data_IF_895028172177
#
_entry.id   IF_895028172177
#
_cell.length_a   1.000
_cell.length_b   1.000
_cell.length_c   1.000
_cell.angle_alpha   90.00
_cell.angle_beta   90.00
_cell.angle_gamma   90.00
#
_symmetry.space_group_name_H-M   'P 1'
#
loop_
_entity.id
_entity.type
_entity.pdbx_description
1 polymer ?
#
# COMPACT_ATOMS: atom_id res chain seq x y z
N UNK A 1 -10.87 45.45 -13.89
CA UNK A 1 -10.16 45.21 -13.20
C UNK A 1 -9.30 43.91 -12.91
N UNK A 2 -7.78 44.33 -13.85
CA UNK A 2 -7.00 43.45 -14.41
C UNK A 2 -6.71 42.17 -13.79
N UNK A 3 -6.55 41.13 -15.09
CA UNK A 3 -6.30 39.44 -14.57
C UNK A 3 -5.58 39.27 -13.60
N UNK A 4 -4.30 40.37 -13.57
CA UNK A 4 -2.77 40.30 -12.33
C UNK A 4 -3.91 40.74 -11.14
N UNK A 5 -4.97 40.74 -10.76
CA UNK A 5 -5.34 41.06 -9.36
C UNK A 5 -6.10 39.27 -9.44
N UNK A 6 -6.56 38.68 -10.05
CA UNK A 6 -7.55 37.36 -10.01
C UNK A 6 -5.98 36.04 -9.68
N UNK A 7 -5.12 36.45 -10.13
CA UNK A 7 -3.71 35.66 -9.62
C UNK A 7 -3.42 35.54 -8.61
N UNK A 8 -3.33 36.63 -7.94
CA UNK A 8 -2.91 37.12 -6.82
C UNK A 8 -3.97 36.64 -6.00
N UNK A 9 -5.31 36.62 -5.80
CA UNK A 9 -6.34 35.73 -5.26
C UNK A 9 -6.51 34.65 -5.23
N UNK A 10 -6.12 33.73 -6.30
CA UNK A 10 -5.99 32.19 -6.57
C UNK A 10 -4.68 32.06 -5.28
N UNK A 11 -3.72 32.73 -5.79
CA UNK A 11 -2.54 32.02 -4.65
C UNK A 11 -2.28 32.06 -3.50
N UNK A 12 -3.68 33.19 -3.28
CA UNK A 12 -3.82 33.26 -1.48
C UNK A 12 -4.74 32.19 -1.24
N UNK A 13 -5.99 32.10 -1.88
CA UNK A 13 -6.86 30.99 -1.99
C UNK A 13 -6.44 29.33 -1.78
N UNK A 14 -5.12 29.44 -2.63
CA UNK A 14 -4.47 27.95 -2.33
C UNK A 14 -3.29 27.68 -1.30
N UNK A 15 -2.75 28.71 -0.71
CA UNK A 15 -2.13 28.71 0.65
C UNK A 15 -2.63 28.84 1.57
N UNK A 16 -4.26 29.39 1.95
CA UNK A 16 -4.70 29.19 2.60
C UNK A 16 -5.47 27.68 2.87
N UNK A 17 -5.79 26.72 1.89
CA UNK A 17 -6.46 25.68 1.55
C UNK A 17 -5.26 24.54 2.30
N UNK A 18 -3.69 24.80 1.79
CA UNK A 18 -2.50 24.05 1.79
C UNK A 18 -2.20 23.96 3.77
N UNK A 19 -2.89 25.43 3.79
CA UNK A 19 -2.49 25.18 5.24
C UNK A 19 -3.43 24.98 6.43
N UNK A 20 -4.85 24.86 6.05
CA UNK A 20 -6.16 24.17 6.97
C UNK A 20 -6.14 22.34 6.74
N UNK A 21 -5.15 21.76 5.35
CA UNK A 21 -5.27 20.51 5.21
C UNK A 21 -3.62 19.99 5.89
N UNK A 22 -2.83 21.08 6.25
CA UNK A 22 -1.29 20.83 7.06
C UNK A 22 -1.92 21.15 8.69
N UNK A 23 -2.62 22.13 9.05
CA UNK A 23 -3.00 21.68 10.44
C UNK A 23 -3.88 21.01 10.62
N UNK A 24 -4.95 19.95 9.90
CA UNK A 24 -5.73 18.75 10.48
C UNK A 24 -4.44 17.63 10.70
N UNK A 25 -3.83 17.35 9.61
CA UNK A 25 -3.16 15.95 9.73
C UNK A 25 -1.74 16.13 10.94
N UNK A 26 -1.54 17.46 11.34
CA UNK A 26 -0.58 16.90 12.45
C UNK A 26 -1.71 17.35 13.94
N UNK A 27 -2.89 17.71 14.12
CA UNK A 27 -3.74 17.20 14.99
C UNK A 27 -3.79 15.81 15.07
N UNK A 28 -4.55 14.26 13.64
CA UNK A 28 -4.45 13.83 13.53
C UNK A 28 -2.98 13.10 14.46
N UNK A 29 -1.95 13.33 13.71
CA UNK A 29 -0.79 12.34 14.55
C UNK A 29 -0.50 12.39 15.73
N UNK A 30 -1.10 14.11 16.41
CA UNK A 30 -0.77 14.35 17.63
C UNK A 30 -2.41 13.12 18.74
N UNK A 31 -3.11 12.68 18.16
CA UNK A 31 -4.01 12.34 18.69
C UNK A 31 -3.57 10.71 18.53
N UNK A 32 -3.28 10.04 17.39
CA UNK A 32 -2.19 9.18 17.41
C UNK A 32 -1.04 8.99 18.48
N UNK A 33 -0.05 10.10 18.00
CA UNK A 33 0.88 9.71 19.42
C UNK A 33 0.40 9.62 21.01
N UNK A 34 -0.70 10.65 21.15
CA UNK A 34 -1.34 10.63 22.53
C UNK A 34 -1.82 9.58 22.87
N UNK A 35 -2.36 8.34 22.04
CA UNK A 35 -2.63 7.24 22.37
C UNK A 35 -1.66 5.68 22.56
N UNK A 36 -0.99 6.34 21.51
CA UNK A 36 0.23 5.26 21.81
C UNK A 36 1.56 5.64 23.03
N UNK A 37 1.30 6.76 23.41
CA UNK A 37 1.89 7.30 24.75
C UNK A 37 1.36 6.57 25.93
N UNK A 38 0.01 6.89 26.19
CA UNK A 38 -0.27 6.50 27.15
C UNK A 38 -0.98 4.98 27.20
N UNK A 39 -0.88 4.09 26.11
CA UNK A 39 -0.49 2.91 26.22
C UNK A 39 0.97 2.26 26.32
N UNK A 40 1.68 3.05 26.10
CA UNK A 40 3.42 2.94 26.67
C UNK A 40 3.43 2.80 28.16
N UNK A 41 3.27 3.81 28.57
CA UNK A 41 2.93 4.23 29.49
C UNK A 41 2.61 3.34 30.55
N UNK A 42 1.16 2.74 30.53
CA UNK A 42 0.62 1.74 31.20
C UNK A 42 1.19 0.77 31.01
N UNK A 43 1.93 -0.06 30.55
CA UNK A 43 2.50 -1.21 30.04
C UNK A 43 3.83 -1.10 31.12
N UNK A 44 4.66 0.12 30.79
CA UNK A 44 5.84 0.26 31.67
C UNK A 44 5.30 0.10 33.61
N UNK A 45 4.00 0.53 33.69
CA UNK A 45 3.81 1.04 35.48
C UNK A 45 3.13 -0.45 36.05
N UNK A 46 2.83 -1.20 34.92
CA UNK A 46 2.50 -2.72 34.97
C UNK A 46 3.89 -3.38 35.23
N UNK A 47 4.69 -3.44 34.54
CA UNK A 47 5.91 -4.25 34.44
C UNK A 47 6.30 -3.59 35.49
N UNK A 48 6.52 -2.92 36.09
CA UNK A 48 7.35 -1.86 37.53
C UNK A 48 6.46 -3.17 38.29
N UNK A 49 5.21 -2.45 38.56
CA UNK A 49 4.31 -3.69 39.07
C UNK A 49 4.60 -4.81 39.67
N UNK A 50 4.94 -5.44 38.69
CA UNK A 50 4.92 -7.15 38.57
C UNK A 50 6.04 -7.13 39.05
N UNK A 51 7.63 -6.49 38.74
CA UNK A 51 8.76 -6.88 39.28
C UNK A 51 8.92 -6.34 40.49
N UNK A 52 7.69 -5.50 41.48
CA UNK A 52 8.18 -5.32 42.68
C UNK A 52 7.48 -6.36 43.55
N UNK A 53 6.12 -6.61 43.19
CA UNK A 53 5.63 -8.17 43.95
C UNK A 53 6.31 -9.41 43.47
N UNK A 54 7.37 -9.35 42.43
CA UNK A 54 8.18 -10.67 42.36
C UNK A 54 9.21 -10.64 43.32
N UNK A 55 10.01 -9.12 43.35
CA UNK A 55 10.89 -9.33 44.51
C UNK A 55 10.34 -9.20 45.95
N UNK A 56 9.05 -9.11 46.49
CA UNK A 56 7.92 -9.23 47.32
C UNK A 56 8.09 -10.67 47.59
N UNK A 57 7.76 -11.39 46.42
CA UNK A 57 7.21 -13.05 46.42
C UNK A 57 8.37 -14.09 46.57
N UNK A 58 9.66 -13.25 46.54
CA UNK A 58 11.00 -14.45 46.51
C UNK A 58 11.00 -14.61 47.85
N UNK A 59 10.66 -14.05 49.14
CA UNK A 59 10.63 -13.81 50.77
C UNK A 59 9.75 -15.18 50.83
N UNK A 60 9.20 -15.75 49.93
CA UNK A 60 8.20 -16.92 50.57
C UNK A 60 8.38 -18.41 49.86
N UNK A 61 8.87 -19.19 50.35
CA UNK A 61 9.28 -20.28 48.78
C UNK A 61 8.02 -21.41 48.45
N UNK A 62 7.04 -21.11 49.20
CA UNK A 62 5.41 -21.56 49.26
C UNK A 62 4.68 -21.26 47.30
N UNK A 63 5.01 -19.48 47.60
CA UNK A 63 4.69 -19.00 46.30
C UNK A 63 4.91 -19.51 44.96
N UNK A 64 6.05 -19.56 45.07
CA UNK A 64 7.02 -19.73 43.74
C UNK A 64 6.45 -20.62 42.50
N UNK A 65 5.54 -21.78 43.05
CA UNK A 65 5.07 -22.80 42.32
C UNK A 65 3.49 -21.82 41.39
N UNK A 66 3.32 -21.16 41.66
CA UNK A 66 1.73 -20.24 41.68
C UNK A 66 1.81 -19.09 40.45
N UNK A 67 3.15 -18.70 40.37
CA UNK A 67 3.22 -17.40 39.73
C UNK A 67 3.56 -17.07 38.34
N UNK A 68 4.21 -18.31 37.94
CA UNK A 68 3.98 -18.65 36.14
C UNK A 68 2.80 -18.93 35.60
N UNK A 69 2.14 -19.59 36.16
CA UNK A 69 0.74 -20.15 35.63
C UNK A 69 -0.57 -18.90 35.65
N UNK A 70 -0.24 -18.34 36.92
CA UNK A 70 -1.44 -17.16 36.84
C UNK A 70 -1.13 -15.74 35.36
N UNK A 71 0.32 -15.50 35.75
CA UNK A 71 0.52 -14.75 34.52
C UNK A 71 0.58 -15.44 32.97
N UNK A 72 1.19 -16.18 32.84
CA UNK A 72 0.12 -17.35 31.17
C UNK A 72 -1.57 -16.91 31.10
N UNK A 73 -2.01 -17.40 31.96
CA UNK A 73 -3.40 -17.02 31.77
C UNK A 73 -4.00 -15.92 31.78
N UNK A 74 -3.35 -14.81 32.68
CA UNK A 74 -3.68 -13.60 32.34
C UNK A 74 -3.24 -12.85 30.85
N UNK A 75 -2.35 -13.40 30.56
CA UNK A 75 -1.65 -12.90 29.23
C UNK A 75 -2.37 -13.18 27.70
N UNK A 76 -3.31 -14.89 28.32
CA UNK A 76 -3.72 -15.65 27.25
C UNK A 76 -5.00 -14.85 27.52
N UNK A 77 -5.72 -14.44 28.37
CA UNK A 77 -6.98 -13.80 28.02
C UNK A 77 -6.90 -12.11 27.62
N UNK A 78 -6.37 -11.42 27.75
CA UNK A 78 -5.58 -10.01 27.08
C UNK A 78 -5.59 -9.86 25.81
N UNK A 79 -4.88 -11.52 25.38
CA UNK A 79 -4.99 -11.49 23.68
C UNK A 79 -5.94 -12.26 22.88
N UNK A 80 -6.94 -12.92 24.19
CA UNK A 80 -7.96 -13.41 23.50
C UNK A 80 -9.28 -12.05 23.50
N UNK A 81 -9.06 -11.20 24.47
CA UNK A 81 -10.04 -10.32 24.33
C UNK A 81 -10.24 -9.22 23.25
N UNK A 82 -8.46 -8.90 23.05
CA UNK A 82 -7.87 -8.14 21.63
C UNK A 82 -8.16 -9.21 20.35
N UNK A 83 -8.24 -10.16 20.12
CA UNK A 83 -8.41 -11.19 18.75
C UNK A 83 -9.91 -11.17 18.76
N UNK A 84 -10.57 -11.62 19.64
CA UNK A 84 -11.95 -11.78 19.74
C UNK A 84 -13.15 -10.81 18.29
N UNK A 85 -13.36 -9.50 18.26
CA UNK A 85 -13.46 -8.71 17.58
C UNK A 85 -13.17 -8.83 15.79
N UNK A 86 -12.17 -9.30 15.61
CA UNK A 86 -11.82 -10.19 14.26
C UNK A 86 -12.76 -11.36 13.70
N UNK A 87 -13.15 -11.77 14.67
CA UNK A 87 -14.22 -12.99 14.17
C UNK A 87 -16.26 -12.95 13.99
N UNK A 88 -15.87 -12.09 14.59
CA UNK A 88 -17.59 -11.53 14.23
C UNK A 88 -17.87 -10.25 13.24
N UNK A 89 -17.10 -9.43 12.36
CA UNK A 89 -17.07 -8.68 11.97
C UNK A 89 -17.31 -9.11 10.45
N UNK A 90 -18.21 -9.92 10.17
CA UNK A 90 -18.88 -10.88 8.93
C UNK A 90 -19.71 -9.75 8.24
N UNK A 91 -20.40 -8.79 9.47
CA UNK A 91 -21.70 -8.43 8.76
C UNK A 91 -22.16 -7.08 8.56
N UNK A 92 -20.82 -6.54 9.88
CA UNK A 92 -21.57 -4.61 9.65
C UNK A 92 -20.62 -4.47 8.63
N UNK A 93 -19.52 -5.07 8.40
CA UNK A 93 -18.13 -4.51 7.05
C UNK A 93 -18.82 -4.41 5.65
N UNK A 94 -20.30 -5.06 5.69
CA UNK A 94 -20.79 -4.50 4.06
C UNK A 94 -21.88 -3.37 4.61
N UNK A 95 -22.36 -2.77 5.18
CA UNK A 95 -22.94 -1.83 5.73
C UNK A 95 -21.92 -0.27 5.58
N UNK A 96 -20.97 -0.49 6.02
CA UNK A 96 -19.95 1.04 5.81
C UNK A 96 -19.12 1.08 4.34
N UNK A 97 -18.75 -0.41 3.97
CA UNK A 97 -18.54 -0.24 2.29
C UNK A 97 -19.11 0.56 1.30
N UNK A 98 -20.49 0.43 1.31
CA UNK A 98 -21.79 1.20 0.26
C UNK A 98 -21.65 2.95 0.65
N UNK A 99 -21.20 3.52 2.37
CA UNK A 99 -21.41 4.64 2.33
C UNK A 99 -19.94 5.07 2.48
N UNK A 100 -18.87 4.78 1.94
CA UNK A 100 -17.48 5.16 2.11
C UNK A 100 -17.44 5.49 1.30
N UNK A 101 -17.89 4.71 -0.38
CA UNK A 101 -17.97 5.67 -1.63
C UNK A 101 -18.28 6.74 -1.95
N UNK A 102 -19.11 7.65 -0.81
CA UNK A 102 -19.95 9.14 -1.30
C UNK A 102 -18.72 9.71 0.22
N UNK A 103 -17.84 9.42 0.63
CA UNK A 103 -17.27 10.34 1.76
C UNK A 103 -15.96 9.84 1.74
N UNK A 104 -15.12 9.41 1.08
CA UNK A 104 -13.69 10.19 0.94
C UNK A 104 -13.04 10.45 0.24
N UNK A 105 -13.21 12.15 -0.70
CA UNK A 105 -12.72 12.43 -1.60
C UNK A 105 -11.36 12.53 -1.88
N UNK A 106 -10.37 11.57 -2.28
CA UNK A 106 -8.92 11.69 -3.02
C UNK A 106 -9.79 11.82 -4.56
N UNK A 107 -9.30 13.10 -5.00
CA UNK A 107 -9.90 13.12 -6.28
C UNK A 107 -8.96 12.68 -7.00
N UNK A 108 -8.83 11.24 -7.19
CA UNK A 108 -7.67 10.37 -8.42
C UNK A 108 -8.26 11.34 -9.53
N UNK A 109 -7.58 11.48 -10.54
CA UNK A 109 -7.75 11.95 -11.42
C UNK A 109 -7.78 10.73 -12.46
N UNK A 110 -8.49 10.36 -12.87
CA UNK A 110 -8.71 8.83 -13.75
C UNK A 110 -8.50 9.66 -14.99
N UNK A 111 -7.75 8.58 -16.01
CA UNK A 111 -7.32 8.78 -17.42
C UNK A 111 -8.68 8.35 -17.90
N UNK A 112 -9.08 7.42 -17.44
CA UNK A 112 -10.84 6.92 -18.25
C UNK A 112 -12.13 7.48 -17.88
N UNK A 113 -12.89 7.01 -18.90
CA UNK A 113 -14.34 7.33 -18.64
C UNK A 113 -14.69 6.79 -17.43
N UNK A 114 -16.07 7.69 -16.80
CA UNK A 114 -17.04 6.09 -15.75
C UNK A 114 -18.03 5.88 -16.56
N UNK A 115 -18.06 4.41 -16.09
CA UNK A 115 -18.92 3.12 -16.22
C UNK A 115 -18.74 2.46 -17.37
N UNK A 116 -17.39 2.73 -18.09
CA UNK A 116 -17.00 2.20 -19.13
C UNK A 116 -15.63 1.01 -18.55
N UNK A 117 -15.57 -0.19 -19.73
CA UNK A 117 -14.64 -1.21 -19.37
C UNK A 117 -13.35 -0.75 -18.65
N UNK A 118 -12.52 -0.14 -19.36
CA UNK A 118 -11.56 0.82 -19.43
C UNK A 118 -11.37 1.03 -17.87
N UNK A 119 -12.36 1.72 -17.66
CA UNK A 119 -12.66 2.32 -16.10
C UNK A 119 -12.31 1.25 -14.68
N UNK A 120 -12.49 -0.15 -15.28
CA UNK A 120 -13.05 -1.24 -14.19
C UNK A 120 -11.20 -1.94 -14.38
N UNK A 121 -10.73 -1.98 -15.58
CA UNK A 121 -9.50 -1.63 -15.26
C UNK A 121 -8.40 -1.06 -14.72
N UNK A 122 -8.90 0.65 -15.16
CA UNK A 122 -8.31 1.73 -14.02
C UNK A 122 -8.17 1.57 -12.60
N UNK A 123 -9.55 0.98 -12.20
CA UNK A 123 -9.69 0.74 -10.66
C UNK A 123 -9.10 -0.68 -10.25
N UNK A 124 -9.11 -1.44 -11.27
CA UNK A 124 -8.12 -3.02 -10.93
C UNK A 124 -6.85 -2.63 -10.73
N UNK A 125 -6.12 -1.84 -11.82
CA UNK A 125 -4.58 -1.05 -11.61
C UNK A 125 -4.79 -0.81 -10.50
N UNK A 126 -5.19 0.27 -10.20
CA UNK A 126 -5.16 1.22 -8.40
C UNK A 126 -5.36 0.23 -7.51
N UNK A 127 -6.34 -1.08 -7.09
CA UNK A 127 -6.46 -1.69 -6.72
C UNK A 127 -4.75 -2.77 -6.08
N UNK A 128 -4.22 -3.15 -7.34
CA UNK A 128 -3.09 -3.97 -7.55
C UNK A 128 -1.66 -2.85 -7.11
N UNK A 129 -1.82 -2.08 -7.35
CA UNK A 129 -0.67 -0.71 -6.79
C UNK A 129 -0.66 -0.02 -5.26
N UNK A 130 -1.83 0.20 -5.40
CA UNK A 130 -2.13 1.40 -4.42
C UNK A 130 -2.68 2.84 -5.00
N UNK A 131 -3.85 3.33 -3.94
CA UNK A 131 -4.70 4.28 -4.35
C UNK A 131 -3.88 5.63 -4.50
N UNK A 132 -2.18 5.51 -4.19
CA UNK A 132 -1.31 6.60 -4.37
C UNK A 132 -0.31 6.45 -5.07
N UNK A 133 -0.24 5.62 -5.99
CA UNK A 133 0.32 5.46 -7.44
C UNK A 133 -0.50 5.99 -8.73
N UNK A 134 0.91 6.53 -9.29
CA UNK A 134 0.70 8.27 -10.37
C UNK A 134 0.50 6.53 -11.52
N UNK A 135 -0.44 6.37 -12.15
CA UNK A 135 -0.57 5.77 -12.95
C UNK A 135 -0.76 6.90 -14.22
N UNK A 136 0.20 6.75 -15.30
CA UNK A 136 0.12 7.86 -16.52
C UNK A 136 -0.55 7.33 -17.89
N UNK A 137 -0.77 5.88 -18.15
CA UNK A 137 -1.31 5.18 -19.39
C UNK A 137 -2.15 4.05 -18.94
N UNK A 138 -3.72 4.04 -19.40
CA UNK A 138 -3.89 2.70 -19.52
C UNK A 138 -4.58 2.66 -21.21
N UNK A 139 -4.34 1.84 -21.99
CA UNK A 139 -4.42 1.81 -23.12
C UNK A 139 -4.29 0.27 -23.83
N UNK A 140 -5.56 0.14 -24.45
CA UNK A 140 -5.46 -1.33 -24.97
C UNK A 140 -5.59 -1.23 -26.90
N UNK A 141 -4.37 -1.73 -27.06
CA UNK A 141 -3.64 -1.67 -28.69
C UNK A 141 -3.95 -3.09 -28.98
N UNK A 142 -3.77 -3.27 -30.07
CA UNK A 142 -3.63 -4.75 -30.76
C UNK A 142 -3.71 -6.13 -30.10
N UNK A 143 -4.56 -5.53 -29.62
CA UNK A 143 -4.97 -6.87 -28.12
C UNK A 143 -3.58 -7.10 -26.99
N UNK A 144 -3.13 -6.01 -26.82
CA UNK A 144 -1.89 -5.60 -25.39
C UNK A 144 -2.77 -4.80 -24.85
N UNK A 145 -2.57 -4.77 -23.62
CA UNK A 145 -2.86 -3.86 -22.43
C UNK A 145 -1.82 -3.05 -21.74
N UNK A 146 -1.57 -1.82 -21.99
CA UNK A 146 -0.60 -0.89 -21.77
C UNK A 146 -0.96 -0.35 -20.47
N UNK A 147 -0.12 -0.67 -19.32
CA UNK A 147 -0.33 -0.18 -18.10
C UNK A 147 1.73 0.79 -18.11
N UNK A 148 1.34 1.95 -17.77
CA UNK A 148 2.53 3.05 -17.53
C UNK A 148 2.43 3.99 -15.93
N UNK A 149 3.04 3.31 -15.33
CA UNK A 149 2.57 3.68 -13.92
C UNK A 149 4.25 4.60 -13.38
N UNK A 150 4.29 5.35 -12.69
CA UNK A 150 5.57 6.14 -11.58
C UNK A 150 5.29 4.97 -10.06
N UNK A 151 6.33 4.00 -10.16
CA UNK A 151 6.81 3.07 -9.26
C UNK A 151 7.50 3.74 -7.96
N UNK A 152 7.64 3.50 -7.17
CA UNK A 152 8.25 3.46 -5.36
C UNK A 152 9.55 3.17 -5.50
N UNK A 153 10.38 4.15 -5.26
CA UNK A 153 11.69 3.70 -4.80
C UNK A 153 11.89 3.56 -3.22
N UNK A 154 12.62 1.99 -3.37
CA UNK A 154 12.94 1.65 -1.91
C UNK A 154 14.29 1.68 -1.21
N UNK A 155 14.66 1.69 -0.17
CA UNK A 155 15.84 1.33 0.21
C UNK A 155 16.81 0.95 -0.62
N UNK A 156 17.05 0.41 -1.41
CA UNK A 156 17.94 -0.35 -2.10
C UNK A 156 17.71 -0.81 -3.69
N UNK A 157 18.46 -0.77 -4.74
CA UNK A 157 18.11 -0.80 -6.40
C UNK A 157 17.80 -1.98 -6.22
N UNK A 158 18.02 -3.42 -5.02
CA UNK A 158 17.67 -4.87 -5.45
C UNK A 158 16.04 -4.66 -4.99
N UNK A 159 15.52 -3.83 -3.40
CA UNK A 159 14.13 -4.03 -2.82
C UNK A 159 13.86 -3.33 -3.88
N UNK A 160 13.58 -1.74 -4.50
CA UNK A 160 13.24 -1.34 -5.62
C UNK A 160 12.77 -2.44 -7.06
N UNK A 161 13.59 -2.62 -7.55
CA UNK A 161 13.72 -4.19 -8.40
C UNK A 161 12.35 -5.47 -8.17
N UNK A 162 12.58 -5.83 -7.20
CA UNK A 162 11.57 -6.70 -6.28
C UNK A 162 10.52 -6.12 -6.03
N UNK A 163 9.88 -4.72 -5.59
CA UNK A 163 9.29 -4.51 -5.60
C UNK A 163 8.25 -3.61 -7.06
N UNK A 164 8.84 -3.75 -7.72
CA UNK A 164 8.26 -3.69 -9.54
C UNK A 164 7.70 -4.41 -9.90
N UNK A 165 9.08 -6.04 -9.54
CA UNK A 165 8.27 -7.24 -9.56
C UNK A 165 7.04 -7.89 -8.53
N UNK A 166 7.16 -7.50 -7.84
CA UNK A 166 5.65 -7.57 -6.92
C UNK A 166 4.27 -7.18 -7.61
N UNK A 167 4.53 -5.22 -7.96
CA UNK A 167 3.31 -4.63 -8.38
C UNK A 167 2.84 -5.45 -9.69
N UNK A 168 4.09 -5.61 -10.66
CA UNK A 168 3.62 -6.44 -12.29
C UNK A 168 2.91 -7.98 -11.45
N UNK A 169 3.47 -8.37 -10.92
CA UNK A 169 2.83 -10.04 -10.22
C UNK A 169 1.21 -9.46 -10.12
N UNK A 170 1.47 -8.47 -9.10
CA UNK A 170 -0.04 -8.50 -8.63
C UNK A 170 -1.19 -7.23 -9.40
N UNK A 171 -0.43 -6.76 -10.54
CA UNK A 171 -1.18 -6.16 -11.85
C UNK A 171 -1.55 -7.33 -12.73
N UNK A 172 -0.80 -7.99 -13.01
CA UNK A 172 -0.97 -9.24 -14.13
C UNK A 172 -2.11 -10.06 -14.00
N UNK A 173 -2.23 -10.24 -11.91
CA UNK A 173 -3.00 -11.32 -11.16
C UNK A 173 -4.60 -10.31 -11.37
N UNK A 174 -4.57 -9.49 -10.62
CA UNK A 174 -6.05 -8.50 -11.05
C UNK A 174 -6.47 -8.31 -11.85
N UNK A 175 -5.81 -7.84 -13.28
CA UNK A 175 -6.15 -7.53 -14.31
C UNK A 175 -6.55 -8.61 -15.49
N UNK A 176 -5.83 -9.68 -15.35
CA UNK A 176 -6.40 -10.91 -15.87
C UNK A 176 -7.39 -11.23 -15.49
N UNK A 177 -7.91 -11.31 -14.36
CA UNK A 177 -9.42 -11.57 -14.09
C UNK A 177 -10.56 -10.86 -14.42
N UNK A 178 -9.99 -9.69 -14.70
CA UNK A 178 -11.20 -8.38 -15.57
C UNK A 178 -11.57 -8.17 -16.55
N UNK A 179 -9.92 -8.14 -17.33
CA UNK A 179 -9.51 -8.26 -19.36
C UNK A 179 -10.48 -9.48 -19.65
N UNK A 180 -11.39 -9.29 -21.08
CA UNK A 180 -11.58 -10.05 -21.99
C UNK A 180 -10.97 -10.70 -22.55
N UNK A 181 -11.84 -11.36 -23.30
CA UNK A 181 -10.49 -12.83 -24.02
C UNK A 181 -9.92 -11.79 -25.81
N UNK A 182 -10.36 -10.19 -25.41
CA UNK A 182 -9.87 -9.67 -26.64
C UNK A 182 -8.13 -9.05 -26.24
N UNK A 183 -7.74 -9.06 -24.87
CA UNK A 183 -6.84 -8.99 -24.45
C UNK A 183 -5.60 -10.17 -24.33
N UNK A 184 -4.62 -10.10 -25.24
CA UNK A 184 -3.54 -11.30 -25.57
C UNK A 184 -2.20 -10.85 -24.56
N UNK A 185 -2.23 -9.93 -24.25
CA UNK A 185 -1.39 -9.69 -23.34
C UNK A 185 -1.11 -8.18 -22.56
N UNK A 186 -0.41 -8.09 -21.38
CA UNK A 186 -0.15 -7.29 -20.77
C UNK A 186 1.28 -6.89 -20.64
N UNK A 187 1.36 -5.00 -20.95
CA UNK A 187 1.91 -4.93 -20.86
C UNK A 187 2.68 -3.58 -19.79
N UNK A 188 3.62 -4.04 -19.03
CA UNK A 188 3.57 -3.32 -17.87
C UNK A 188 5.41 -2.71 -17.58
N UNK A 189 5.14 -1.02 -17.45
CA UNK A 189 6.21 -0.56 -17.70
C UNK A 189 6.35 1.12 -16.90
N UNK A 190 7.08 0.84 -16.15
CA UNK A 190 6.91 1.62 -14.14
C UNK A 190 8.35 2.45 -14.79
N UNK A 191 8.24 3.52 -14.40
CA UNK A 191 8.51 4.43 -14.55
C UNK A 191 9.15 5.05 -12.94
N UNK A 192 11.02 5.22 -12.99
CA UNK A 192 11.33 6.04 -11.21
C UNK A 192 11.81 7.29 -12.22
N UNK A 193 11.85 8.32 -11.25
CA UNK A 193 12.67 9.77 -11.52
C UNK A 193 14.16 8.93 -11.25
N UNK A 194 15.07 9.18 -12.28
CA UNK A 194 16.28 9.02 -12.43
C UNK A 194 17.48 9.98 -12.32
N UNK A 195 18.83 9.97 -11.60
CA UNK A 195 19.72 11.13 -11.42
C UNK A 195 20.52 10.96 -12.34
N UNK A 196 20.94 11.44 -13.40
CA UNK A 196 22.55 11.59 -14.08
C UNK A 196 23.70 11.62 -13.84
N UNK A 197 24.70 11.47 -14.37
CA UNK A 197 26.14 11.55 -13.96
C UNK A 197 26.63 13.24 -13.51
N UNK A 198 25.37 14.22 -14.09
CA UNK A 198 25.34 15.26 -13.89
C UNK A 198 24.83 16.02 -12.89
N UNK A 199 23.84 15.17 -12.58
CA UNK A 199 22.82 15.37 -10.89
C UNK A 199 21.63 15.75 -12.04
N UNK A 200 21.42 15.43 -12.99
CA UNK A 200 20.05 15.47 -13.75
C UNK A 200 19.21 15.06 -13.24
N UNK A 201 18.16 15.02 -12.93
CA UNK A 201 16.70 14.14 -12.83
C UNK A 201 15.51 14.50 -14.04
N UNK A 202 15.35 12.83 -13.80
CA UNK A 202 14.31 12.85 -15.08
C UNK A 202 13.71 11.42 -15.11
N UNK A 203 12.68 11.76 -15.41
CA UNK A 203 11.27 10.26 -15.09
C UNK A 203 11.67 8.99 -16.32
N UNK A 204 12.21 8.02 -16.38
CA UNK A 204 12.81 7.13 -17.19
C UNK A 204 11.99 5.75 -16.88
N UNK A 205 11.72 5.25 -18.03
CA UNK A 205 11.39 4.07 -17.97
C UNK A 205 12.54 2.93 -17.24
N UNK A 206 11.75 2.23 -16.27
CA UNK A 206 12.83 1.06 -15.56
C UNK A 206 12.83 0.16 -15.72
N UNK A 207 11.48 -0.85 -16.36
CA UNK A 207 11.48 -1.91 -16.44
C UNK A 207 10.66 -1.39 -17.89
N UNK A 208 10.37 -2.91 -18.58
CA UNK A 208 9.12 -3.46 -20.14
C UNK A 208 9.04 -5.07 -19.30
N UNK A 209 7.67 -4.91 -19.08
CA UNK A 209 7.31 -6.64 -18.39
C UNK A 209 6.11 -7.04 -19.43
N UNK A 210 6.41 -7.93 -20.72
CA UNK A 210 5.46 -8.47 -21.14
C UNK A 210 4.74 -9.92 -20.61
N UNK A 211 3.21 -10.05 -20.08
CA UNK A 211 3.23 -11.29 -20.15
C UNK A 211 2.18 -11.44 -21.03
N UNK A 212 1.85 -12.47 -21.91
CA UNK A 212 1.00 -13.02 -22.74
C UNK A 212 0.09 -14.33 -21.96
N UNK A 213 -1.14 -14.09 -22.65
CA UNK A 213 -2.18 -14.37 -22.13
C UNK A 213 -2.39 -16.06 -21.72
N UNK A 214 -1.56 -16.65 -22.83
CA UNK A 214 -0.94 -18.30 -22.36
C UNK A 214 -0.05 -18.63 -21.01
N UNK A 215 0.35 -17.68 -20.76
CA UNK A 215 1.79 -17.54 -19.88
C UNK A 215 0.60 -17.45 -18.42
N UNK A 216 -0.24 -16.11 -18.25
CA UNK A 216 -0.62 -16.14 -16.87
C UNK A 216 -1.76 -17.08 -16.81
N UNK A 217 -2.52 -17.79 -17.67
CA UNK A 217 -3.15 -18.88 -17.55
C UNK A 217 -2.71 -20.00 -17.17
N UNK A 218 -1.44 -19.81 -17.30
CA UNK A 218 -0.81 -21.20 -16.51
C UNK A 218 -0.04 -20.77 -14.72
N UNK A 219 -0.38 -19.68 -14.92
CA UNK A 219 0.49 -19.41 -13.26
C UNK A 219 -0.78 -19.64 -12.06
N UNK A 220 -0.08 -20.34 -10.95
CA UNK A 220 -0.62 -20.90 -10.05
C UNK A 220 -0.47 -19.70 -9.24
N UNK A 221 -1.71 -18.42 -9.14
CA UNK A 221 -1.05 -17.00 -8.21
C UNK A 221 -0.86 -17.44 -6.74
N UNK A 222 -1.35 -18.20 -6.56
CA UNK A 222 -1.81 -18.24 -4.83
C UNK A 222 -0.04 -18.88 -4.22
N UNK A 223 0.41 -19.62 -5.01
CA UNK A 223 1.93 -20.21 -4.97
C UNK A 223 3.47 -19.70 -5.74
N UNK A 224 2.81 -18.88 -6.44
CA UNK A 224 4.04 -18.35 -7.66
C UNK A 224 4.81 -16.95 -6.42
N UNK A 225 6.12 -17.25 -6.98
CA UNK A 225 6.78 -16.80 -6.18
C UNK A 225 7.50 -15.39 -6.98
N UNK A 226 7.16 -14.28 -6.70
CA UNK A 226 7.62 -13.09 -7.80
C UNK A 226 9.46 -12.88 -8.69
N UNK A 227 10.10 -13.22 -7.60
CA UNK A 227 11.48 -13.68 -8.04
C UNK A 227 11.20 -14.70 -9.34
N UNK A 228 10.39 -15.39 -9.27
CA UNK A 228 10.05 -16.41 -10.62
C UNK A 228 9.56 -15.00 -11.86
N UNK A 229 9.12 -13.95 -11.78
CA UNK A 229 8.55 -13.25 -12.82
C UNK A 229 9.75 -12.94 -14.47
N UNK A 230 10.84 -12.67 -13.72
CA UNK A 230 11.69 -12.75 -15.10
C UNK A 230 12.44 -13.73 -16.21
N UNK A 231 11.93 -14.81 -15.22
CA UNK A 231 11.94 -16.09 -15.72
C UNK A 231 11.20 -16.88 -17.09
N UNK A 232 10.16 -16.32 -16.48
CA UNK A 232 8.50 -16.51 -17.48
C UNK A 232 8.04 -15.77 -17.70
N UNK A 233 8.34 -14.09 -17.66
CA UNK A 233 8.28 -13.37 -18.84
C UNK A 233 8.25 -13.28 -20.40
N UNK A 234 7.33 -12.99 -21.13
CA UNK A 234 7.05 -13.44 -22.73
C UNK A 234 8.27 -11.85 -23.08
N UNK A 235 8.46 -10.62 -22.61
CA UNK A 235 9.37 -10.20 -22.63
C UNK A 235 9.95 -9.49 -21.08
N UNK A 236 11.26 -9.29 -20.56
CA UNK A 236 11.58 -9.26 -19.71
C UNK A 236 12.66 -7.66 -20.01
N UNK A 237 12.48 -6.68 -20.36
CA UNK A 237 13.72 -5.43 -19.80
C UNK A 237 13.99 -5.29 -18.79
N UNK A 238 15.13 -4.33 -18.06
CA UNK A 238 15.11 -4.14 -16.98
C UNK A 238 16.35 -3.09 -17.46
N UNK A 239 16.45 -1.53 -16.38
CA UNK A 239 17.09 -0.96 -17.03
C UNK A 239 18.37 -1.09 -15.93
N UNK A 240 19.68 -0.70 -16.72
CA UNK A 240 21.14 -0.44 -16.08
C UNK A 240 21.12 -0.57 -14.50
N UNK A 241 20.10 0.90 -14.14
CA UNK A 241 20.23 1.19 -12.75
C UNK A 241 19.70 0.50 -11.86
N UNK A 242 18.57 -0.81 -12.21
CA UNK A 242 17.94 -1.65 -11.34
C UNK A 242 18.91 -3.06 -11.83
N UNK A 243 19.58 -3.22 -11.82
CA UNK A 243 20.79 -4.01 -12.46
C UNK A 243 21.52 -4.78 -11.57
N UNK A 244 21.83 -3.64 -10.91
CA UNK A 244 23.06 -3.27 -10.13
C UNK A 244 23.32 -4.20 -8.88
#
# INVERSE_FOLDING_TARGET
>A
MNEENQSVIEDKKTKEKKQKVAGGMFFVLFILFWIVFNFLTGLILALIGAIATMKTLEKKPEIQKFVPATFVVLVTLIFGAIFLPAIQSDKEFRSEKDEILSGTSQTHNYLTQAGTPERNIELGALRALGHDIEIRKIETSDGELWIDYVAKENLSTNLTRRGILSDTKDLVKELSSIVGQDVNAIVVEPHLTLVDQFGEESLSRVALITIERETWEKINWNNFLTDNLPDIADSYWLHPALSE
#
